data_IF_952318818915
#
_entry.id   IF_952318818915
#
_cell.length_a   1.000
_cell.length_b   1.000
_cell.length_c   1.000
_cell.angle_alpha   90.00
_cell.angle_beta   90.00
_cell.angle_gamma   90.00
#
_symmetry.space_group_name_H-M   'P 1'
#
loop_
_entity.id
_entity.type
_entity.pdbx_description
1 polymer ?
#
# COMPACT_ATOMS: atom_id res chain seq x y z
N UNK A 1 -34.01 -19.74 -10.72
CA UNK A 1 -32.42 -19.53 -10.35
C UNK A 1 -31.30 -18.70 -9.92
N UNK A 2 -31.79 -17.63 -10.72
CA UNK A 2 -30.63 -16.74 -11.24
C UNK A 2 -30.49 -15.75 -10.31
N UNK A 3 -31.87 -15.64 -9.46
CA UNK A 3 -31.94 -14.81 -7.99
C UNK A 3 -31.51 -15.26 -6.63
N UNK A 4 -31.07 -16.65 -6.66
CA UNK A 4 -30.00 -17.16 -5.62
C UNK A 4 -28.85 -16.97 -5.33
N UNK A 5 -28.48 -16.86 -6.64
CA UNK A 5 -27.11 -16.87 -6.64
C UNK A 5 -25.85 -15.18 -6.75
N UNK A 6 -27.03 -14.12 -7.15
CA UNK A 6 -27.05 -12.84 -6.65
C UNK A 6 -26.79 -12.28 -5.55
N UNK A 7 -27.70 -13.35 -4.10
CA UNK A 7 -27.74 -13.03 -3.05
C UNK A 7 -26.57 -13.77 -2.11
N UNK A 8 -26.24 -14.60 -2.68
CA UNK A 8 -24.89 -15.68 -1.94
C UNK A 8 -23.51 -14.95 -2.24
N UNK A 9 -23.44 -14.54 -4.02
CA UNK A 9 -22.37 -13.39 -3.85
C UNK A 9 -22.14 -12.14 -3.44
N UNK A 10 -23.44 -11.20 -2.91
CA UNK A 10 -23.61 -10.15 -1.85
C UNK A 10 -23.32 -10.36 -0.37
N UNK A 11 -23.55 -11.36 -0.36
CA UNK A 11 -23.56 -12.15 1.22
C UNK A 11 -21.83 -12.58 1.79
N UNK A 12 -20.98 -13.04 0.65
CA UNK A 12 -19.68 -13.29 0.42
C UNK A 12 -19.01 -11.79 1.05
N UNK A 13 -19.87 -10.96 -0.36
CA UNK A 13 -18.82 -9.28 -0.02
C UNK A 13 -19.19 -8.62 1.14
N UNK A 14 -20.26 -8.92 1.63
CA UNK A 14 -20.50 -8.16 3.33
C UNK A 14 -19.34 -9.06 4.26
N UNK A 15 -19.29 -10.22 4.18
CA UNK A 15 -18.40 -10.96 5.34
C UNK A 15 -17.52 -10.67 4.76
N UNK A 16 -16.91 -10.59 3.86
CA UNK A 16 -14.99 -10.11 3.63
C UNK A 16 -14.81 -8.74 3.71
N UNK A 17 -15.64 -7.92 3.16
CA UNK A 17 -15.81 -6.80 4.22
C UNK A 17 -15.34 -6.35 5.81
N UNK A 18 -16.94 -7.16 6.63
CA UNK A 18 -16.67 -7.18 8.10
C UNK A 18 -15.42 -7.76 8.36
N UNK A 19 -14.84 -9.01 7.82
CA UNK A 19 -13.61 -9.21 8.11
C UNK A 19 -12.49 -8.97 8.60
N UNK A 20 -12.43 -7.56 7.31
CA UNK A 20 -11.39 -6.95 7.09
C UNK A 20 -11.52 -5.59 7.94
N UNK A 21 -12.64 -5.57 8.04
CA UNK A 21 -12.96 -4.07 9.53
C UNK A 21 -12.33 -4.66 10.71
N UNK A 22 -12.90 -5.93 11.06
CA UNK A 22 -12.24 -6.24 12.08
C UNK A 22 -10.62 -6.29 12.37
N UNK A 23 -10.44 -7.11 11.34
CA UNK A 23 -8.80 -6.89 11.30
C UNK A 23 -8.03 -6.11 11.30
N UNK A 24 -8.63 -4.69 10.49
CA UNK A 24 -8.08 -3.33 10.58
C UNK A 24 -8.19 -2.76 11.61
N UNK A 25 -9.40 -2.70 12.72
CA UNK A 25 -9.75 -2.22 13.89
C UNK A 25 -8.74 -3.02 14.84
N UNK A 26 -7.71 -3.73 14.63
CA UNK A 26 -6.59 -3.93 15.56
C UNK A 26 -5.16 -3.26 15.17
N UNK A 27 -5.52 -2.30 14.32
CA UNK A 27 -4.36 -1.26 13.42
C UNK A 27 -4.34 0.11 14.15
N UNK A 28 -3.44 0.57 14.81
CA UNK A 28 -3.80 1.65 15.36
C UNK A 28 -4.00 3.19 14.39
N UNK A 29 -2.44 3.21 13.50
CA UNK A 29 -2.46 4.12 12.69
C UNK A 29 -2.54 3.86 11.06
N UNK A 30 -3.55 4.19 10.68
CA UNK A 30 -3.19 3.30 8.95
C UNK A 30 -3.27 4.44 7.63
N UNK A 31 -2.01 4.54 7.32
CA UNK A 31 -1.46 5.42 6.38
C UNK A 31 -1.36 4.82 4.77
N UNK A 32 -2.30 5.65 3.58
CA UNK A 32 -1.46 5.44 2.66
C UNK A 32 -1.00 6.10 2.01
N UNK A 33 -0.24 5.61 1.08
CA UNK A 33 1.38 6.58 0.50
C UNK A 33 0.44 6.82 -0.87
N UNK A 34 0.16 8.01 -1.63
CA UNK A 34 0.13 7.87 -2.81
C UNK A 34 1.32 8.84 -3.71
N UNK A 35 1.43 8.48 -4.81
CA UNK A 35 2.05 9.67 -5.43
C UNK A 35 1.41 9.61 -7.17
N UNK A 36 1.36 11.19 -7.85
CA UNK A 36 0.39 11.18 -8.92
C UNK A 36 0.66 11.08 -10.07
N UNK A 37 1.96 11.16 -10.06
CA UNK A 37 3.09 10.02 -11.58
C UNK A 37 3.58 8.35 -10.93
N UNK A 38 3.92 7.48 -11.42
CA UNK A 38 4.99 6.57 -11.20
C UNK A 38 6.48 6.71 -11.35
N UNK A 39 7.46 6.15 -10.68
CA UNK A 39 8.72 6.38 -10.59
C UNK A 39 9.23 7.59 -10.06
N UNK A 40 8.44 8.15 -9.30
CA UNK A 40 8.52 9.02 -8.83
C UNK A 40 9.64 8.58 -6.39
N UNK A 41 9.68 6.90 -6.89
CA UNK A 41 10.21 6.37 -5.47
C UNK A 41 9.45 6.59 -4.68
N UNK A 42 7.81 6.08 -4.42
CA UNK A 42 6.70 6.11 -3.89
C UNK A 42 7.00 5.09 -3.00
N UNK A 43 7.46 3.71 -3.30
CA UNK A 43 7.70 2.05 -2.22
C UNK A 43 8.86 2.33 -1.87
N UNK A 44 9.80 2.67 -2.15
CA UNK A 44 10.69 2.43 -1.48
C UNK A 44 11.12 3.75 -0.51
N UNK A 45 10.28 5.04 -0.67
CA UNK A 45 9.38 6.27 0.75
C UNK A 45 9.06 4.94 1.43
N UNK A 46 8.45 3.86 1.31
CA UNK A 46 7.03 3.33 2.15
C UNK A 46 8.11 2.36 2.82
N UNK A 47 8.80 1.53 2.06
CA UNK A 47 9.64 0.59 2.74
C UNK A 47 11.00 1.55 4.07
N UNK A 48 11.37 2.34 3.55
CA UNK A 48 12.35 3.15 4.61
C UNK A 48 11.56 3.22 5.41
N UNK A 49 10.28 4.05 4.99
CA UNK A 49 9.82 4.72 6.17
C UNK A 49 9.28 3.55 7.50
N UNK A 50 8.88 2.45 6.83
CA UNK A 50 8.26 1.59 7.30
C UNK A 50 10.07 0.35 8.62
N UNK A 51 10.89 0.74 7.74
CA UNK A 51 12.34 0.16 8.40
C UNK A 51 12.52 1.39 9.99
N UNK A 52 12.26 2.84 9.46
CA UNK A 52 12.51 3.93 10.04
C UNK A 52 11.51 3.78 11.53
N UNK A 53 10.48 3.26 11.35
CA UNK A 53 9.44 3.03 11.85
C UNK A 53 9.49 2.00 13.32
N UNK A 54 9.69 1.03 12.73
CA UNK A 54 10.35 -0.62 13.47
C UNK A 54 11.64 -0.09 13.95
N UNK A 55 12.97 0.68 13.66
CA UNK A 55 13.70 1.25 14.63
C UNK A 55 13.61 1.83 15.65
N UNK A 56 12.14 2.69 15.55
CA UNK A 56 12.01 3.53 16.77
C UNK A 56 11.12 2.58 18.07
N UNK A 57 10.89 1.08 17.58
CA UNK A 57 10.08 -0.16 18.23
C UNK A 57 8.87 0.01 17.72
N UNK A 58 8.04 0.53 16.92
CA UNK A 58 6.80 0.67 16.63
C UNK A 58 6.31 -0.89 15.47
N UNK A 59 5.35 -1.94 15.89
CA UNK A 59 5.10 -3.04 15.42
C UNK A 59 4.09 -2.58 13.65
N UNK A 60 5.25 -2.58 13.03
CA UNK A 60 4.68 -2.02 11.35
C UNK A 60 4.58 -2.96 10.44
N UNK A 61 3.31 -2.61 9.41
CA UNK A 61 2.89 -3.69 8.68
C UNK A 61 3.01 -3.08 7.34
N UNK A 62 3.01 -3.39 6.02
CA UNK A 62 3.37 -3.08 5.01
C UNK A 62 2.51 -4.00 3.58
N UNK A 63 0.80 -3.13 3.42
CA UNK A 63 -0.01 -3.57 2.06
C UNK A 63 0.79 -3.16 0.95
N UNK A 64 1.53 -3.56 0.25
CA UNK A 64 2.05 -3.20 -1.51
C UNK A 64 0.82 -3.94 -2.29
N UNK A 65 -0.06 -2.50 -2.62
CA UNK A 65 -1.42 -2.89 -3.35
C UNK A 65 -0.98 -2.37 -4.41
N UNK A 66 -0.22 -1.99 -5.36
CA UNK A 66 0.73 -1.96 -6.57
C UNK A 66 0.64 -3.04 -6.89
N UNK A 67 -0.50 -3.69 -7.98
CA UNK A 67 -0.64 -4.87 -9.14
C UNK A 67 0.12 -5.10 -9.79
N UNK A 68 0.82 -3.94 -10.50
CA UNK A 68 1.54 -4.35 -11.70
C UNK A 68 2.97 -4.06 -11.43
N UNK A 69 3.20 -3.70 -10.36
CA UNK A 69 4.75 -3.12 -10.06
C UNK A 69 4.99 -3.60 -9.21
N UNK A 70 4.73 -4.56 -8.25
CA UNK A 70 5.16 -4.55 -6.68
C UNK A 70 6.81 -4.83 -6.59
N UNK A 71 6.76 -4.04 -5.66
CA UNK A 71 8.04 -3.16 -5.22
C UNK A 71 8.66 -3.44 -3.82
N UNK A 72 8.01 -3.41 -3.09
CA UNK A 72 8.39 -3.78 -2.01
C UNK A 72 8.69 -4.88 -1.38
N UNK A 73 8.50 -6.05 -1.97
CA UNK A 73 9.34 -6.79 -1.27
C UNK A 73 10.61 -7.16 -1.81
N UNK A 74 10.78 -6.64 -3.19
CA UNK A 74 12.46 -6.44 -3.35
C UNK A 74 13.39 -5.51 -2.48
N UNK A 75 12.57 -4.25 -1.93
CA UNK A 75 13.23 -3.33 -1.64
C UNK A 75 13.12 -3.61 0.05
N UNK A 76 12.83 -4.45 0.50
CA UNK A 76 12.60 -5.40 1.94
C UNK A 76 13.42 -6.22 2.08
N UNK A 77 13.97 -7.08 1.02
CA UNK A 77 14.89 -8.45 0.80
C UNK A 77 14.10 -9.11 1.27
N UNK A 78 12.82 -9.32 0.65
CA UNK A 78 11.78 -10.75 0.64
C UNK A 78 11.78 -11.33 -0.97
N UNK A 79 12.57 -11.42 -1.65
CA UNK A 79 12.41 -11.59 -2.91
C UNK A 79 12.00 -13.00 -2.99
N UNK A 80 12.12 -14.11 -3.65
CA UNK A 80 11.59 -15.50 -4.23
C UNK A 80 10.86 -16.23 -2.62
N UNK A 81 9.88 -15.23 -1.78
CA UNK A 81 9.15 -15.43 -0.58
C UNK A 81 7.57 -15.99 -0.89
N UNK A 82 7.25 -16.68 -0.59
CA UNK A 82 5.54 -16.78 -0.83
C UNK A 82 4.65 -16.89 0.58
N UNK A 83 3.70 -15.93 0.27
CA UNK A 83 2.97 -16.10 1.39
C UNK A 83 2.19 -17.66 2.03
N UNK A 84 1.96 -17.78 3.04
CA UNK A 84 1.32 -19.17 3.43
C UNK A 84 0.17 -18.81 4.16
N UNK A 85 -0.59 -19.63 4.46
CA UNK A 85 -1.64 -19.58 4.64
C UNK A 85 -2.07 -20.26 5.94
N UNK A 86 -2.36 -19.73 7.18
CA UNK A 86 -1.74 -20.42 8.49
C UNK A 86 -3.76 -20.51 8.79
N UNK A 87 -3.62 -20.90 10.07
CA UNK A 87 -5.05 -21.08 10.79
C UNK A 87 -6.06 -19.59 11.07
N UNK A 88 -4.92 -18.63 11.32
CA UNK A 88 -5.43 -17.35 11.55
C UNK A 88 -5.56 -16.39 10.19
N UNK A 89 -5.32 -17.11 8.63
CA UNK A 89 -5.47 -16.30 7.61
C UNK A 89 -3.99 -16.65 7.00
N UNK A 90 -4.31 -15.57 5.76
CA UNK A 90 -2.75 -15.36 5.31
C UNK A 90 -1.86 -14.51 5.97
N UNK A 91 -0.38 -15.30 6.72
CA UNK A 91 0.75 -15.05 7.15
C UNK A 91 1.16 -13.72 6.47
N UNK A 92 1.29 -12.20 6.82
CA UNK A 92 2.71 -11.45 6.60
C UNK A 92 3.99 -12.43 6.23
N UNK A 93 4.92 -12.22 5.40
CA UNK A 93 6.00 -12.26 5.31
C UNK A 93 6.99 -11.09 6.42
N UNK A 94 8.13 -11.82 6.89
CA UNK A 94 8.43 -10.79 7.78
C UNK A 94 9.90 -10.54 6.94
N UNK A 95 10.00 -8.86 6.83
CA UNK A 95 11.03 -8.22 6.47
C UNK A 95 11.82 -7.70 8.00
N UNK A 96 13.01 -6.87 7.44
CA UNK A 96 13.81 -6.12 8.44
C UNK A 96 13.11 -6.20 9.39
N UNK A 97 14.10 -5.94 11.09
CA UNK A 97 12.91 -5.36 11.99
C UNK A 97 12.05 -5.84 12.40
N UNK A 98 11.03 -7.09 11.73
CA UNK A 98 10.16 -7.74 11.84
C UNK A 98 9.08 -7.01 11.49
N UNK A 99 9.61 -6.19 10.00
CA UNK A 99 8.13 -5.21 9.36
C UNK A 99 7.34 -6.61 8.88
N UNK A 100 6.00 -6.63 9.10
CA UNK A 100 5.30 -7.33 7.97
C UNK A 100 4.68 -6.78 6.80
N UNK A 101 4.73 -7.62 6.10
CA UNK A 101 4.48 -7.68 4.41
C UNK A 101 3.44 -8.43 3.91
N UNK A 102 2.65 -7.97 3.24
CA UNK A 102 2.02 -8.32 2.01
C UNK A 102 1.73 -8.01 1.34
N UNK A 103 2.13 -8.42 0.13
CA UNK A 103 2.56 -7.68 -1.36
C UNK A 103 1.64 -8.93 -2.60
N UNK A 104 1.02 -8.23 -3.37
CA UNK A 104 0.85 -9.59 -4.78
C UNK A 104 2.36 -9.87 -5.33
N UNK A 105 2.99 -9.50 -5.08
CA UNK A 105 4.15 -10.41 -5.67
C UNK A 105 4.56 -11.21 -4.94
N UNK A 106 4.02 -11.83 -3.51
CA UNK A 106 4.53 -12.56 -2.43
C UNK A 106 3.36 -13.42 -2.94
N UNK A 107 2.31 -13.12 -3.24
CA UNK A 107 1.04 -14.26 -3.80
C UNK A 107 0.97 -14.66 -4.88
N UNK A 108 2.00 -14.85 -5.82
CA UNK A 108 1.68 -15.51 -7.39
C UNK A 108 3.61 -15.68 -7.11
N UNK A 109 3.13 -17.71 -7.19
CA UNK A 109 4.15 -18.24 -7.00
C UNK A 109 4.97 -18.00 -8.10
N UNK A 110 4.90 -17.33 -9.39
CA UNK A 110 5.93 -17.11 -10.54
C UNK A 110 5.84 -15.12 -10.96
N UNK A 111 6.45 -14.96 -10.40
CA UNK A 111 7.08 -13.52 -11.03
C UNK A 111 6.67 -12.81 -12.36
N UNK A 112 7.01 -14.26 -13.48
CA UNK A 112 7.01 -13.82 -15.12
C UNK A 112 5.67 -14.43 -15.38
N UNK A 113 4.61 -14.85 -14.46
CA UNK A 113 3.35 -14.73 -14.66
C UNK A 113 2.70 -13.53 -14.95
N UNK A 114 2.47 -12.81 -16.26
CA UNK A 114 1.99 -11.92 -16.93
C UNK A 114 0.19 -12.15 -16.63
N UNK A 115 -0.39 -11.78 -15.06
CA UNK A 115 -1.94 -11.94 -15.53
C UNK A 115 -2.38 -10.72 -15.25
N UNK A 116 -2.92 -10.61 -16.23
CA UNK A 116 -3.98 -9.70 -16.92
C UNK A 116 -4.76 -9.25 -15.63
N UNK A 117 -4.92 -8.14 -14.97
CA UNK A 117 -5.81 -7.90 -14.15
C UNK A 117 -6.54 -6.73 -14.61
N UNK A 118 -8.04 -6.98 -14.57
CA UNK A 118 -8.93 -6.30 -14.64
C UNK A 118 -9.33 -5.64 -13.65
N UNK A 119 -9.66 -4.45 -13.43
CA UNK A 119 -10.13 -3.27 -12.25
C UNK A 119 -11.32 -4.04 -11.59
N UNK A 120 -12.01 -4.25 -11.85
CA UNK A 120 -12.90 -5.12 -10.54
C UNK A 120 -12.45 -6.62 -9.92
N UNK A 121 -11.58 -7.21 -10.74
CA UNK A 121 -10.36 -8.30 -10.12
C UNK A 121 -9.68 -7.98 -9.41
N UNK A 122 -9.43 -6.81 -9.02
CA UNK A 122 -7.93 -6.49 -8.68
C UNK A 122 -8.50 -5.83 -7.35
N UNK A 123 -9.72 -5.40 -7.39
CA UNK A 123 -10.76 -4.71 -5.79
C UNK A 123 -11.27 -5.90 -5.30
N UNK A 124 -11.55 -6.66 -5.54
CA UNK A 124 -12.12 -7.89 -5.60
C UNK A 124 -10.73 -8.22 -4.15
N UNK A 125 -9.63 -8.67 -5.28
CA UNK A 125 -8.58 -9.56 -4.74
C UNK A 125 -8.10 -8.79 -3.55
N UNK A 126 -7.88 -6.97 -3.68
CA UNK A 126 -7.12 -6.69 -2.03
C UNK A 126 -8.35 -6.71 -1.31
N UNK A 127 -10.04 -6.78 -1.64
CA UNK A 127 -10.86 -6.80 -0.53
C UNK A 127 -10.83 -8.57 0.43
N UNK A 128 -10.42 -9.07 -0.68
CA UNK A 128 -10.08 -10.69 0.09
C UNK A 128 -8.70 -10.79 0.65
N UNK A 129 -7.85 -10.19 0.21
CA UNK A 129 -5.87 -9.95 0.95
C UNK A 129 -6.69 -9.35 2.18
N UNK A 130 -7.30 -8.01 2.24
CA UNK A 130 -7.91 -7.28 4.16
C UNK A 130 -8.24 -8.54 4.45
N UNK A 131 -9.45 -9.46 3.99
CA UNK A 131 -10.29 -10.28 4.73
C UNK A 131 -9.38 -11.32 5.46
N UNK A 132 -8.39 -11.84 5.03
CA UNK A 132 -7.49 -12.64 5.04
C UNK A 132 -6.17 -12.22 5.60
N UNK A 133 -5.45 -10.85 5.79
CA UNK A 133 -4.42 -11.53 6.41
C UNK A 133 -4.37 -10.87 7.66
N UNK A 134 -3.38 -11.98 8.32
CA UNK A 134 -3.23 -11.59 9.91
C UNK A 134 -1.95 -11.14 10.44
N UNK A 135 -2.33 -9.62 10.33
CA UNK A 135 -1.95 -8.63 10.47
C UNK A 135 -1.71 -9.07 12.35
N UNK A 136 -2.65 -9.26 13.29
CA UNK A 136 -2.20 -8.92 14.52
C UNK A 136 -2.73 -7.99 14.86
N UNK A 137 -2.21 -7.29 15.69
CA UNK A 137 -1.96 -5.89 16.71
C UNK A 137 -1.01 -5.07 15.70
N UNK A 138 -0.86 -3.80 15.28
CA UNK A 138 0.05 -3.32 14.47
C UNK A 138 -0.22 -1.78 15.08
N UNK A 139 0.75 -1.14 15.28
CA UNK A 139 0.73 0.09 15.51
C UNK A 139 0.82 1.23 13.97
N UNK A 140 1.50 0.79 13.44
CA UNK A 140 1.37 1.25 11.95
C UNK A 140 1.01 0.02 10.52
N UNK A 141 -0.03 0.63 10.04
CA UNK A 141 -0.24 -0.44 8.81
C UNK A 141 0.61 0.66 7.54
N UNK A 142 1.26 0.78 6.77
CA UNK A 142 1.43 1.83 5.48
C UNK A 142 0.87 1.05 4.42
N UNK A 143 0.36 1.75 3.70
CA UNK A 143 -0.48 1.06 2.42
C UNK A 143 0.25 1.60 0.83
N UNK A 144 0.80 1.55 0.32
CA UNK A 144 1.69 1.51 -1.14
C UNK A 144 0.85 1.58 -2.11
N UNK A 145 -0.23 2.75 -2.23
CA UNK A 145 -1.39 2.57 -3.10
C UNK A 145 -0.38 2.13 -5.13
N UNK A 146 -1.12 2.09 -5.52
CA UNK A 146 -0.86 2.33 -7.44
C UNK A 146 -0.37 3.73 -7.45
N UNK A 147 0.30 4.14 -8.32
CA UNK A 147 0.36 5.60 -9.26
C UNK A 147 -0.76 6.27 -9.29
N UNK A 148 -0.55 7.56 -9.55
CA UNK A 148 -2.15 8.42 -9.69
C UNK A 148 -2.78 8.46 -8.70
N UNK A 149 -4.07 9.22 -9.12
CA UNK A 149 -5.32 9.62 -8.10
C UNK A 149 -6.52 9.36 -8.79
N UNK A 150 -6.72 7.75 -9.33
CA UNK A 150 -8.24 7.89 -10.45
C UNK A 150 -8.60 6.80 -9.54
N UNK A 151 -9.94 6.24 -10.19
CA UNK A 151 -10.63 5.56 -9.89
C UNK A 151 -10.06 4.33 -9.02
N UNK A 152 -8.99 3.45 -9.50
CA UNK A 152 -8.34 2.70 -9.18
C UNK A 152 -7.74 2.74 -7.20
N UNK A 153 -7.02 3.66 -7.24
CA UNK A 153 -6.55 4.22 -6.18
C UNK A 153 -7.52 4.50 -5.06
N UNK A 154 -8.79 5.48 -5.27
CA UNK A 154 -9.86 5.59 -4.51
C UNK A 154 -10.58 4.03 -4.20
N UNK A 155 -10.68 3.20 -4.94
CA UNK A 155 -11.69 2.26 -4.44
C UNK A 155 -11.11 1.58 -3.85
N UNK A 156 -9.48 1.54 -3.84
CA UNK A 156 -8.55 0.80 -2.74
C UNK A 156 -8.47 1.27 -1.51
N UNK A 157 -8.28 2.72 -1.46
CA UNK A 157 -8.23 3.12 -0.40
C UNK A 157 -9.62 3.17 0.49
N UNK A 158 -10.65 3.10 -0.49
CA UNK A 158 -12.04 2.96 -0.18
C UNK A 158 -12.38 1.74 1.39
N UNK A 159 -11.30 0.90 0.36
CA UNK A 159 -12.19 -0.64 1.45
C UNK A 159 -10.97 -0.65 2.95
N UNK A 160 -10.29 0.60 2.76
CA UNK A 160 -9.58 0.34 4.33
C UNK A 160 -10.31 1.55 5.10
N UNK A 161 -11.07 1.24 5.97
CA UNK A 161 -12.13 1.72 7.14
C UNK A 161 -10.80 2.26 7.57
N UNK A 162 -11.29 3.89 8.40
CA UNK A 162 -10.68 4.70 9.49
C UNK A 162 -9.18 5.01 9.05
N UNK A 163 -9.07 5.12 7.59
CA UNK A 163 -7.81 5.49 7.50
C UNK A 163 -7.03 6.81 7.98
N UNK A 164 -6.48 6.93 8.75
CA UNK A 164 -5.90 8.08 9.27
C UNK A 164 -4.78 9.20 8.62
N UNK A 165 -4.71 9.20 7.40
CA UNK A 165 -4.35 9.92 6.29
C UNK A 165 -3.71 9.41 5.21
N UNK A 166 -3.63 10.65 4.40
CA UNK A 166 -2.53 10.54 3.29
C UNK A 166 -1.14 10.79 3.19
N UNK A 167 -0.27 10.33 3.00
CA UNK A 167 1.28 10.81 2.61
C UNK A 167 1.46 10.72 1.32
N UNK A 168 1.91 11.77 0.63
CA UNK A 168 1.92 12.59 -0.71
C UNK A 168 3.34 12.31 -0.99
N UNK A 169 3.90 11.49 -1.99
CA UNK A 169 5.77 11.46 -2.86
C UNK A 169 5.35 12.30 -3.85
N UNK A 170 6.52 13.01 -4.16
CA UNK A 170 6.73 13.70 -5.68
C UNK A 170 7.82 13.81 -5.41
N UNK A 171 8.40 14.49 -6.63
CA UNK A 171 9.94 14.74 -6.76
C UNK A 171 9.37 16.47 -6.76
N UNK A 172 10.83 17.53 -7.41
CA UNK A 172 11.09 18.22 -7.51
C UNK A 172 10.47 19.23 -8.53
N UNK A 173 10.83 17.74 -9.81
CA UNK A 173 10.06 18.46 -11.24
C UNK A 173 8.76 18.73 -11.31
N UNK A 174 7.88 17.90 -10.19
CA UNK A 174 6.27 17.65 -10.10
C UNK A 174 5.81 18.14 -9.01
N UNK A 175 6.90 18.55 -8.01
CA UNK A 175 5.96 19.84 -7.00
C UNK A 175 5.43 20.75 -7.58
N UNK A 176 4.07 21.13 -8.39
CA UNK A 176 3.19 22.08 -8.48
C UNK A 176 2.23 22.31 -7.93
N UNK A 177 1.62 23.50 -8.20
CA UNK A 177 0.31 23.77 -7.48
C UNK A 177 -0.91 22.32 -8.13
N UNK A 178 -0.56 21.78 -9.12
CA UNK A 178 -1.32 20.37 -9.64
C UNK A 178 -1.50 19.69 -8.63
N UNK A 179 -0.50 19.52 -8.33
CA UNK A 179 0.05 18.38 -7.62
C UNK A 179 -0.67 17.96 -5.99
N UNK A 180 -0.65 19.43 -6.05
CA UNK A 180 -0.83 19.92 -4.29
C UNK A 180 -2.56 19.60 -4.46
N UNK A 181 -3.43 20.11 -5.22
CA UNK A 181 -4.99 20.57 -5.82
C UNK A 181 -5.53 18.64 -6.26
N UNK A 182 -4.72 18.30 -6.95
CA UNK A 182 -4.66 16.56 -6.99
C UNK A 182 -4.53 15.61 -5.68
N UNK A 183 -3.80 15.93 -4.73
CA UNK A 183 -3.91 15.11 -3.93
C UNK A 183 -4.48 15.85 -2.78
N UNK A 184 -4.81 17.01 -2.66
CA UNK A 184 -6.09 17.57 -1.66
C UNK A 184 -7.65 17.30 -2.14
N UNK A 185 -7.81 16.91 -3.71
CA UNK A 185 -9.08 16.45 -4.36
C UNK A 185 -9.27 15.08 -3.74
N UNK A 186 -8.23 14.22 -3.73
CA UNK A 186 -7.97 13.16 -3.47
C UNK A 186 -8.40 12.32 -1.84
N UNK A 187 -7.95 13.23 -1.07
CA UNK A 187 -8.38 13.52 0.17
C UNK A 187 -9.55 14.20 0.81
N UNK A 188 -9.96 15.06 0.15
CA UNK A 188 -11.47 14.76 0.06
C UNK A 188 -11.91 14.14 -0.15
N UNK A 189 -11.98 13.25 -1.61
CA UNK A 189 -12.74 11.98 -2.15
C UNK A 189 -12.76 10.82 -1.04
N UNK A 190 -11.73 11.06 0.21
CA UNK A 190 -11.51 9.67 1.15
C UNK A 190 -11.74 10.01 2.16
N UNK A 191 -12.42 11.73 2.47
CA UNK A 191 -12.87 12.09 3.64
C UNK A 191 -11.67 12.14 4.67
N UNK A 192 -10.05 12.43 4.38
CA UNK A 192 -8.93 11.69 4.94
C UNK A 192 -8.12 13.32 5.35
N UNK A 193 -6.84 13.43 5.96
CA UNK A 193 -6.35 14.57 5.85
C UNK A 193 -5.09 14.37 4.92
N UNK A 194 -4.57 14.93 4.12
CA UNK A 194 -3.01 14.89 3.84
C UNK A 194 -2.01 14.70 4.90
N UNK A 195 -1.30 14.38 5.68
CA UNK A 195 -0.49 14.19 6.54
C UNK A 195 1.03 14.68 6.38
N UNK A 196 1.13 14.90 5.49
CA UNK A 196 2.40 15.27 4.85
C UNK A 196 2.62 14.90 3.33
N UNK A 197 3.78 15.30 2.79
CA UNK A 197 3.89 15.41 1.45
C UNK A 197 5.88 15.22 1.37
N UNK A 198 6.44 14.38 0.78
CA UNK A 198 7.56 14.04 0.54
C UNK A 198 8.17 14.22 -0.72
N UNK A 199 9.11 15.57 -0.83
CA UNK A 199 9.91 15.60 -1.76
C UNK A 199 11.12 14.81 -2.23
N UNK A 200 11.03 13.81 -2.49
CA UNK A 200 12.08 13.07 -3.20
C UNK A 200 12.67 13.43 -4.32
N UNK A 201 13.77 12.57 -4.21
CA UNK A 201 15.29 13.33 -5.15
C UNK A 201 14.94 14.15 -5.51
N UNK A 202 15.24 15.25 -4.21
CA UNK A 202 15.33 16.54 -4.06
C UNK A 202 16.84 17.31 -4.64
N UNK A 203 17.89 15.91 -4.50
CA UNK A 203 19.36 16.20 -4.73
C UNK A 203 19.98 15.03 -4.81
N UNK A 204 21.12 14.95 -5.61
CA UNK A 204 22.05 14.57 -5.66
C UNK A 204 23.14 14.98 -4.76
N UNK A 205 23.93 14.05 -3.97
CA UNK A 205 25.52 14.17 -2.75
C UNK A 205 26.36 13.40 -3.59
N UNK A 206 27.39 13.89 -4.44
CA UNK A 206 28.77 13.13 -5.00
C UNK A 206 29.22 12.57 -3.80
N UNK A 207 29.58 11.26 -4.29
CA UNK A 207 29.93 10.19 -2.66
C UNK A 207 31.39 10.67 -2.75
N UNK A 208 31.73 11.16 -3.90
CA UNK A 208 33.08 11.15 -4.08
C UNK A 208 34.02 13.00 -3.41
N UNK A 209 33.29 14.19 -3.72
CA UNK A 209 33.26 15.21 -3.49
C UNK A 209 32.43 15.82 -2.32
N UNK A 210 31.35 15.16 -2.13
CA UNK A 210 30.19 15.86 -1.28
C UNK A 210 29.47 17.15 -1.82
N UNK A 211 29.64 17.39 -2.84
CA UNK A 211 28.99 18.48 -3.95
C UNK A 211 27.76 17.95 -3.41
N UNK A 212 26.73 18.80 -3.40
CA UNK A 212 25.44 18.63 -3.91
C UNK A 212 24.71 19.64 -5.05
N UNK A 213 23.92 18.07 -5.84
CA UNK A 213 23.21 18.84 -6.90
C UNK A 213 21.86 18.07 -7.45
N UNK A 214 21.20 19.14 -7.97
CA UNK A 214 20.12 19.09 -8.43
C UNK A 214 20.22 18.77 -9.76
N UNK A 215 19.72 17.30 -9.88
CA UNK A 215 19.65 16.60 -11.12
C UNK A 215 18.27 15.69 -11.73
N UNK A 216 17.07 16.55 -10.40
CA UNK A 216 16.08 15.75 -10.69
C UNK A 216 14.64 16.58 -10.87
#
# INVERSE_FOLDING_TARGET
MARNSKSGVLDRIREEVERARERLSRIRWKVAVVSVKGGVGKSFVVANLAVALAERGHRVGVLDADVHGPSIPRALGLRGLTLVAGPEGLLPATGPLGVKVISMALLLSDEKQAVVWRGPMKTAFIRQVLAMAAWGSLDYLLIDLPPGTGDEQLTIAQLIEDLSGLLVVTTPAELSYSIAAKAGTFAKLLGVRVIGVIENMSYFRCPVCGSVHRIF
#
